data_IF_562159429633
#
_entry.id   IF_562159429633
#
_cell.length_a   1.000
_cell.length_b   1.000
_cell.length_c   1.000
_cell.angle_alpha   90.00
_cell.angle_beta   90.00
_cell.angle_gamma   90.00
#
_symmetry.space_group_name_H-M   'P 1'
#
loop_
_entity.id
_entity.type
_entity.pdbx_description
1 polymer ?
#
# COMPACT_ATOMS: atom_id res chain seq x y z
N UNK A 1 0.47 8.04 -9.63
CA UNK A 1 -0.04 6.88 -9.88
C UNK A 1 1.27 6.16 -10.93
N UNK A 2 0.58 6.53 -12.10
CA UNK A 2 1.71 6.04 -13.44
C UNK A 2 3.33 5.06 -13.02
N UNK A 3 3.87 6.29 -12.45
CA UNK A 3 5.14 5.98 -12.30
C UNK A 3 5.13 4.58 -11.05
N UNK A 4 4.39 4.01 -9.81
CA UNK A 4 4.76 3.14 -9.52
C UNK A 4 4.11 1.67 -10.41
N UNK A 5 3.26 1.91 -10.66
CA UNK A 5 2.75 0.46 -11.57
C UNK A 5 4.03 0.40 -12.67
N UNK A 6 4.22 1.29 -13.17
CA UNK A 6 5.63 0.83 -14.13
C UNK A 6 6.64 0.28 -13.73
N UNK A 7 7.30 0.95 -12.59
CA UNK A 7 8.49 0.77 -11.69
C UNK A 7 8.03 -1.35 -11.74
N UNK A 8 7.16 -1.08 -10.86
CA UNK A 8 6.87 -2.25 -10.59
C UNK A 8 6.63 -3.38 -11.26
N UNK A 9 6.15 -2.98 -12.69
CA UNK A 9 6.35 -3.93 -13.57
C UNK A 9 7.55 -4.00 -14.53
N UNK A 10 8.26 -3.08 -14.29
CA UNK A 10 9.86 -3.36 -14.68
C UNK A 10 10.47 -4.25 -14.01
N UNK A 11 10.28 -4.19 -12.67
CA UNK A 11 10.93 -4.99 -11.42
C UNK A 11 10.67 -6.49 -11.45
N UNK A 12 9.39 -6.53 -11.60
CA UNK A 12 8.77 -8.38 -11.86
C UNK A 12 9.55 -8.29 -13.17
N UNK A 13 9.44 -7.96 -14.06
CA UNK A 13 10.05 -8.43 -15.70
C UNK A 13 11.70 -8.62 -15.44
N UNK A 14 12.47 -8.17 -14.87
CA UNK A 14 13.68 -8.17 -14.38
C UNK A 14 14.39 -9.33 -13.62
N UNK A 15 12.89 -9.34 -13.01
CA UNK A 15 13.73 -10.56 -11.21
C UNK A 15 12.91 -11.79 -11.57
N UNK A 16 11.94 -12.02 -12.73
CA UNK A 16 11.08 -13.24 -12.67
C UNK A 16 11.66 -14.44 -13.22
N UNK A 17 13.29 -14.24 -14.11
CA UNK A 17 14.21 -15.94 -14.21
C UNK A 17 14.62 -16.12 -12.98
N UNK A 18 15.10 -15.17 -12.06
CA UNK A 18 16.15 -15.40 -11.07
C UNK A 18 15.03 -15.80 -9.88
N UNK A 19 14.24 -15.30 -9.80
CA UNK A 19 13.20 -15.91 -8.03
C UNK A 19 12.02 -16.03 -9.26
N UNK A 20 11.57 -17.58 -8.01
CA UNK A 20 10.59 -18.58 -8.25
C UNK A 20 9.57 -17.62 -7.74
N UNK A 21 9.50 -17.08 -7.34
CA UNK A 21 8.22 -16.33 -6.72
C UNK A 21 8.74 -14.23 -6.26
N UNK A 22 7.86 -13.60 -6.60
CA UNK A 22 7.70 -12.17 -6.08
C UNK A 22 6.95 -11.17 -5.38
N UNK A 23 6.81 -11.55 -4.50
CA UNK A 23 6.16 -10.44 -3.27
C UNK A 23 6.20 -9.24 -3.24
N UNK A 24 5.17 -8.61 -3.68
CA UNK A 24 4.92 -7.20 -3.64
C UNK A 24 4.62 -6.77 -1.92
N UNK A 25 4.85 -5.76 -1.32
CA UNK A 25 4.18 -5.07 -0.30
C UNK A 25 3.95 -4.23 -0.80
N UNK A 26 2.62 -3.04 -0.80
CA UNK A 26 2.51 -1.94 -1.16
C UNK A 26 1.00 -1.86 -0.58
N UNK A 27 0.99 -0.94 0.42
CA UNK A 27 -0.41 -0.34 0.74
C UNK A 27 -1.13 0.54 0.18
N UNK A 28 -1.92 -0.08 -0.65
CA UNK A 28 -2.70 0.50 -1.92
C UNK A 28 -3.70 2.02 -1.27
N UNK A 29 -2.42 3.23 -0.95
CA UNK A 29 -3.46 4.04 -0.81
C UNK A 29 -4.26 5.03 -1.91
N UNK A 30 -4.64 4.13 -2.87
CA UNK A 30 -5.14 5.15 -4.05
C UNK A 30 -5.04 4.72 -5.17
N UNK A 31 -4.30 3.81 -5.61
CA UNK A 31 -4.40 3.05 -6.83
C UNK A 31 -5.56 2.52 -7.66
N UNK A 32 -6.52 2.47 -6.39
CA UNK A 32 -7.78 1.97 -6.73
C UNK A 32 -7.29 0.64 -7.19
N UNK A 33 -7.17 -0.28 -6.94
CA UNK A 33 -6.70 -1.96 -7.08
C UNK A 33 -5.65 -2.04 -8.31
N UNK A 34 -5.65 -1.08 -9.26
CA UNK A 34 -4.48 -0.99 -10.76
C UNK A 34 -3.40 -1.67 -10.07
N UNK A 35 -2.44 -1.63 -9.13
CA UNK A 35 -1.58 -2.33 -8.89
C UNK A 35 -1.61 -3.95 -8.19
N UNK A 36 -2.51 -3.98 -7.91
CA UNK A 36 -2.93 -5.31 -7.43
C UNK A 36 -3.08 -6.15 -9.34
N UNK A 37 -4.18 -5.74 -9.68
CA UNK A 37 -5.14 -6.03 -11.10
C UNK A 37 -3.04 -6.95 -12.32
N UNK A 38 -2.17 -5.29 -11.81
CA UNK A 38 -0.78 -5.69 -12.40
C UNK A 38 -0.36 -6.71 -12.33
N UNK A 39 -0.22 -6.58 -10.82
CA UNK A 39 0.74 -8.15 -10.01
C UNK A 39 -0.23 -9.42 -10.44
N UNK A 40 -1.64 -9.57 -10.67
CA UNK A 40 -2.23 -10.46 -10.81
C UNK A 40 -1.99 -11.02 -12.23
N UNK A 41 -1.99 -9.94 -13.41
CA UNK A 41 -2.00 -10.46 -14.64
C UNK A 41 -0.25 -10.56 -15.08
N UNK A 42 0.49 -10.75 -14.13
CA UNK A 42 1.80 -10.83 -14.01
C UNK A 42 2.22 -12.57 -13.16
N UNK A 43 0.99 -12.98 -12.83
CA UNK A 43 1.40 -13.80 -11.88
C UNK A 43 2.15 -13.86 -10.69
N UNK A 44 2.09 -12.53 -10.28
CA UNK A 44 2.87 -12.06 -9.42
C UNK A 44 2.17 -12.17 -7.60
N UNK A 45 2.50 -11.96 -6.11
CA UNK A 45 1.80 -12.05 -5.91
C UNK A 45 1.68 -10.91 -4.56
N UNK A 46 0.63 -10.05 -4.49
CA UNK A 46 0.52 -8.71 -3.87
C UNK A 46 0.41 -9.15 -1.98
N UNK A 47 0.91 -8.63 -1.00
CA UNK A 47 0.68 -8.86 -0.05
C UNK A 47 -0.43 -7.96 0.42
N UNK A 48 -1.91 -8.67 1.15
CA UNK A 48 -2.61 -7.80 1.50
C UNK A 48 -2.19 -7.03 2.76
N UNK A 49 -2.86 -6.05 2.73
CA UNK A 49 -2.59 -4.93 3.78
C UNK A 49 -3.35 -3.45 3.45
N UNK A 50 -4.17 -2.64 4.29
CA UNK A 50 -4.66 -1.66 3.73
C UNK A 50 -3.65 0.01 3.68
N UNK A 51 -2.64 -0.78 5.08
CA UNK A 51 -2.25 0.59 5.35
C UNK A 51 -1.00 0.07 6.13
N UNK A 52 0.49 0.32 6.31
CA UNK A 52 1.48 0.39 6.91
C UNK A 52 0.95 -0.12 8.71
N UNK A 53 0.30 0.00 9.45
CA UNK A 53 0.09 -0.10 10.36
C UNK A 53 -1.10 -1.12 10.70
N UNK A 54 -1.55 -1.76 9.30
CA UNK A 54 -1.93 -3.07 9.27
C UNK A 54 -0.83 -4.43 9.08
N UNK A 55 -0.25 -3.81 7.90
CA UNK A 55 1.32 -4.49 7.73
C UNK A 55 2.00 -5.24 9.04
N UNK A 56 2.45 -4.06 10.29
CA UNK A 56 2.61 -4.39 11.49
C UNK A 56 1.81 -4.63 12.43
N UNK A 57 0.48 -4.53 12.73
CA UNK A 57 0.02 -5.62 13.57
C UNK A 57 -0.78 -6.43 12.75
N UNK A 58 -0.87 -6.98 11.77
CA UNK A 58 -1.06 -8.12 11.40
C UNK A 58 -2.90 -7.47 10.68
N UNK A 59 -2.80 -8.27 9.67
CA UNK A 59 -4.67 -7.61 8.64
C UNK A 59 -5.46 -8.13 10.27
N UNK A 60 -5.85 -9.55 10.30
CA UNK A 60 -6.48 -9.71 11.69
C UNK A 60 -7.08 -8.79 12.51
N UNK A 61 -6.06 -8.58 13.23
CA UNK A 61 -6.31 -7.35 14.26
C UNK A 61 -6.32 -6.45 14.34
N UNK A 62 -5.98 -5.73 12.93
CA UNK A 62 -6.09 -4.50 12.17
C UNK A 62 -7.85 -4.48 11.81
N UNK A 63 -8.54 -5.16 10.87
CA UNK A 63 -9.88 -5.50 11.01
C UNK A 63 -10.62 -5.49 12.65
N UNK A 64 -10.44 -5.88 13.10
CA UNK A 64 -10.72 -6.44 14.55
C UNK A 64 -11.63 -5.06 15.45
N UNK A 65 -10.46 -4.12 14.96
CA UNK A 65 -10.42 -2.53 16.03
C UNK A 65 -11.31 -1.86 15.24
N UNK A 66 -12.20 -2.03 14.34
CA UNK A 66 -13.44 -0.96 13.76
C UNK A 66 -12.90 -0.13 13.36
N UNK A 67 -11.80 -0.04 13.53
CA UNK A 67 -10.87 1.86 13.78
C UNK A 67 -11.67 2.74 12.77
N UNK A 68 -12.78 2.59 12.87
CA UNK A 68 -13.82 3.76 11.76
C UNK A 68 -14.02 4.92 11.90
N UNK A 69 -13.55 5.89 13.19
CA UNK A 69 -13.50 7.15 13.95
C UNK A 69 -11.81 7.53 13.98
N UNK A 70 -10.62 6.51 13.42
CA UNK A 70 -9.53 7.19 13.82
C UNK A 70 -8.76 8.00 12.79
N UNK A 71 -8.16 8.81 12.32
CA UNK A 71 -7.09 9.19 11.48
C UNK A 71 -5.75 8.68 12.12
N UNK A 72 -5.59 8.15 11.23
CA UNK A 72 -3.51 7.53 11.22
C UNK A 72 -3.10 8.98 10.76
N UNK A 73 -2.80 9.54 11.03
CA UNK A 73 -1.66 10.96 11.60
C UNK A 73 -0.36 10.57 10.83
N UNK A 74 0.37 10.87 9.64
CA UNK A 74 1.77 10.41 9.55
C UNK A 74 2.20 12.24 9.69
N UNK A 75 3.17 11.06 10.08
CA UNK A 75 4.50 12.73 10.01
C UNK A 75 3.94 14.06 9.21
N UNK A 76 3.71 13.43 7.91
CA UNK A 76 3.42 14.92 6.94
C UNK A 76 2.41 15.05 7.51
N UNK A 77 1.19 14.45 7.86
CA UNK A 77 -0.19 15.57 7.93
C UNK A 77 -0.18 16.35 9.70
N UNK A 78 0.90 15.73 10.63
CA UNK A 78 1.29 16.24 11.55
C UNK A 78 1.67 17.61 11.44
N UNK A 79 2.59 18.15 10.52
CA UNK A 79 3.62 19.22 10.35
C UNK A 79 2.43 20.08 9.39
N UNK A 80 1.70 19.04 8.99
CA UNK A 80 0.42 20.49 7.71
C UNK A 80 -0.84 20.12 8.34
N UNK A 81 -1.08 19.65 9.76
CA UNK A 81 -2.46 20.36 10.35
C UNK A 81 -2.97 21.49 10.26
N UNK A 82 -2.53 22.12 10.51
CA UNK A 82 -3.29 23.70 10.45
C UNK A 82 -3.44 24.17 8.81
N UNK A 83 -2.45 23.92 7.71
CA UNK A 83 -3.07 23.57 6.60
C UNK A 83 -3.93 23.24 5.47
N UNK A 84 -4.15 22.03 6.64
CA UNK A 84 -5.48 20.77 5.75
C UNK A 84 -6.73 21.41 6.67
N UNK A 85 -6.76 21.66 7.92
CA UNK A 85 -7.63 21.58 9.02
C UNK A 85 -7.98 22.67 9.33
N UNK A 86 -7.45 23.77 9.69
CA UNK A 86 -7.59 25.61 9.82
C UNK A 86 -6.54 25.59 11.66
N UNK A 87 -6.10 26.47 11.63
CA UNK A 87 -5.66 26.92 12.97
C UNK A 87 -7.01 27.30 13.80
N UNK A 88 -6.61 26.62 15.12
CA UNK A 88 -7.82 27.03 16.10
C UNK A 88 -7.94 28.42 16.75
#
# INVERSE_FOLDING_TARGET
MNKIASTIKALIKKYQIEYAEILIIYADFGTGSQLQNLCDGMGSSMISGQHCSSFYEGNANFEARQEFAYFYLTYFLVRKFDAFFGAL
#
